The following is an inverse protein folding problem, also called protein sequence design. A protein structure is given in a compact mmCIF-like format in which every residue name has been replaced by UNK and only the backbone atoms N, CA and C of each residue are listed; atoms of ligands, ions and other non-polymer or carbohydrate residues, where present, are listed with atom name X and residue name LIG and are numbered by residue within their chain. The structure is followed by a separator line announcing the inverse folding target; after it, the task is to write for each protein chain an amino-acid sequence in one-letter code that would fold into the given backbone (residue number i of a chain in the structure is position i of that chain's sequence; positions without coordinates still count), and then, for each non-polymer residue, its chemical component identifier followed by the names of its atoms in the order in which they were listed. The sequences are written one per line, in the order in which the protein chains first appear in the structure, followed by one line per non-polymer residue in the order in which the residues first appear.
data_IF_129779357679
#
_entry.id   IF_129779357679
#
_cell.length_a   1.000
_cell.length_b   1.000
_cell.length_c   1.000
_cell.angle_alpha   90.00
_cell.angle_beta   90.00
_cell.angle_gamma   90.00
#
_symmetry.space_group_name_H-M   'P 1'
#
loop_
_entity.id
_entity.type
_entity.pdbx_description
1 polymer ?
#
# COMPACT_ATOMS: atom_id res chain seq x y z
N UNK A 1 -18.55 8.26 8.94
CA UNK A 1 -17.33 7.81 8.21
C UNK A 1 -16.62 7.12 9.74
N UNK A 2 -15.96 5.96 9.27
CA UNK A 2 -15.02 5.18 10.33
C UNK A 2 -13.82 6.05 10.32
N UNK A 3 -13.15 5.88 11.73
CA UNK A 3 -12.01 6.85 12.19
C UNK A 3 -10.87 6.19 11.78
N UNK A 4 -9.35 6.65 11.23
CA UNK A 4 -8.38 5.11 11.75
C UNK A 4 -8.44 4.53 12.58
N UNK A 5 -8.55 5.10 13.77
CA UNK A 5 -8.56 4.40 15.37
C UNK A 5 -9.51 2.91 14.99
N UNK A 6 -10.94 3.15 14.45
CA UNK A 6 -11.68 2.17 14.45
C UNK A 6 -11.21 1.31 13.11
N UNK A 7 -10.15 1.53 13.06
CA UNK A 7 -9.22 0.30 11.68
C UNK A 7 -8.49 -0.74 12.65
N UNK A 8 -9.62 -2.40 12.59
CA UNK A 8 -8.64 -3.37 13.51
C UNK A 8 -7.14 -3.36 12.54
N UNK A 9 -6.64 -4.16 14.17
CA UNK A 9 -5.53 -4.73 13.71
C UNK A 9 -5.26 -6.14 13.13
N UNK A 10 -4.93 -6.16 11.74
CA UNK A 10 -5.10 -7.20 10.90
C UNK A 10 -4.20 -7.73 11.25
N UNK A 11 -2.77 -7.76 11.75
CA UNK A 11 -2.18 -8.77 11.65
C UNK A 11 -0.71 -8.83 10.78
N UNK A 12 -0.87 -9.85 10.11
CA UNK A 12 0.56 -10.49 9.20
C UNK A 12 0.02 -10.87 8.42
N UNK A 13 -0.02 -10.06 6.65
CA UNK A 13 -0.88 -10.62 5.36
C UNK A 13 -0.31 -10.83 4.11
N UNK A 14 -0.94 -11.45 3.12
CA UNK A 14 -0.36 -11.47 1.76
C UNK A 14 -0.99 -11.08 0.94
N UNK A 15 -0.20 -10.30 -0.21
CA UNK A 15 -1.28 -9.67 -1.14
C UNK A 15 -1.74 -11.13 -2.29
N UNK A 16 -2.58 -11.26 -2.32
CA UNK A 16 -3.37 -12.39 -3.48
C UNK A 16 -2.95 -11.94 -5.06
N UNK A 17 -2.58 -13.36 -5.29
CA UNK A 17 -2.31 -13.29 -6.76
C UNK A 17 -2.81 -14.65 -7.02
N UNK A 18 -4.08 -14.65 -8.19
CA UNK A 18 -4.77 -15.68 -8.41
C UNK A 18 -3.72 -17.25 -8.71
N UNK A 19 -2.61 -17.13 -9.26
CA UNK A 19 -1.34 -17.91 -8.86
C UNK A 19 -1.36 -18.53 -7.98
N UNK A 20 -1.03 -17.97 -6.86
CA UNK A 20 -1.15 -18.64 -5.10
C UNK A 20 -2.76 -18.59 -4.71
N UNK A 21 -3.47 -18.60 -5.05
CA UNK A 21 -4.89 -18.81 -4.39
C UNK A 21 -5.13 -20.52 -4.11
N UNK A 22 -4.84 -21.28 -4.93
CA UNK A 22 -4.60 -23.01 -4.18
C UNK A 22 -3.95 -23.04 -2.95
N UNK A 23 -2.69 -22.51 -2.75
CA UNK A 23 -1.47 -22.24 -2.11
C UNK A 23 -2.09 -21.54 -0.51
N UNK A 24 -2.76 -20.37 -0.57
CA UNK A 24 -3.36 -19.50 0.69
C UNK A 24 -4.58 -20.26 1.11
N UNK A 25 -5.76 -20.99 0.13
CA UNK A 25 -6.29 -21.53 0.85
C UNK A 25 -5.98 -22.70 1.34
N UNK A 26 -5.05 -23.24 1.22
CA UNK A 26 -4.45 -24.35 1.94
C UNK A 26 -3.53 -24.29 3.32
N UNK A 27 -2.96 -23.26 3.32
CA UNK A 27 -2.42 -22.59 4.02
C UNK A 27 -3.35 -21.30 5.20
N UNK A 28 -4.58 -21.38 5.25
CA UNK A 28 -5.33 -19.96 5.58
C UNK A 28 -4.87 -19.63 6.99
N UNK A 29 -4.46 -21.10 8.11
CA UNK A 29 -4.52 -20.61 9.74
C UNK A 29 -2.97 -20.12 9.76
N UNK A 30 -2.06 -19.98 8.55
CA UNK A 30 -0.72 -19.26 8.42
C UNK A 30 -0.64 -17.54 7.87
N UNK A 31 -2.01 -17.30 7.50
CA UNK A 31 -2.17 -15.56 6.84
C UNK A 31 -3.26 -15.00 8.00
N UNK A 32 -2.69 -14.43 8.14
CA UNK A 32 -3.71 -12.93 8.84
C UNK A 32 -4.93 -12.34 8.25
N UNK A 33 -4.82 -12.06 7.06
CA UNK A 33 -5.60 -11.37 6.21
C UNK A 33 -5.22 -10.96 4.39
N UNK A 34 -5.93 -10.53 3.46
CA UNK A 34 -4.99 -10.69 2.40
C UNK A 34 -5.39 -9.56 1.77
N UNK A 35 -4.17 -8.98 1.09
CA UNK A 35 -4.65 -7.21 0.18
C UNK A 35 -5.19 -7.80 -1.59
N UNK A 36 -6.41 -7.16 -1.80
CA UNK A 36 -6.27 -7.42 -3.51
C UNK A 36 -6.21 -6.29 -4.00
N UNK A 37 -5.59 -6.36 -5.41
CA UNK A 37 -5.77 -5.38 -6.45
C UNK A 37 -7.16 -5.00 -6.57
N UNK A 38 -7.57 -3.88 -6.72
CA UNK A 38 -8.88 -3.26 -7.03
C UNK A 38 -9.61 -3.33 -8.12
N UNK A 39 -8.62 -3.28 -9.12
CA UNK A 39 -8.82 -3.02 -10.41
C UNK A 39 -9.56 -4.81 -11.18
N UNK A 40 -8.40 -5.41 -10.20
CA UNK A 40 -9.00 -7.21 -10.76
C UNK A 40 -10.17 -7.53 -10.34
N UNK A 41 -10.85 -6.70 -9.68
CA UNK A 41 -12.89 -7.17 -9.31
C UNK A 41 -13.22 -5.96 -9.31
N UNK A 42 -13.42 -4.96 -9.91
CA UNK A 42 -13.90 -3.82 -9.91
C UNK A 42 -14.82 -3.97 -11.18
N UNK A 43 -14.21 -5.04 -12.70
CA UNK A 43 -15.02 -5.10 -13.55
C UNK A 43 -15.32 -6.60 -13.73
N UNK A 44 -15.30 -7.30 -12.56
CA UNK A 44 -15.56 -8.85 -12.75
C UNK A 44 -16.54 -9.54 -12.89
N UNK A 45 -16.81 -10.83 -13.24
CA UNK A 45 -17.34 -12.05 -13.65
C UNK A 45 -18.06 -12.89 -12.60
N UNK A 46 -18.79 -13.61 -12.70
CA UNK A 46 -19.20 -14.93 -12.10
C UNK A 46 -17.98 -15.35 -11.60
N UNK A 47 -16.63 -15.73 -12.09
CA UNK A 47 -15.56 -16.55 -11.84
C UNK A 47 -14.91 -15.47 -10.41
N UNK A 48 -15.00 -13.82 -10.75
CA UNK A 48 -14.56 -13.01 -9.79
C UNK A 48 -15.02 -13.35 -8.43
N UNK A 49 -16.48 -13.27 -8.31
CA UNK A 49 -17.38 -13.65 -7.72
C UNK A 49 -17.21 -14.68 -6.75
N UNK A 50 -17.19 -16.02 -7.10
CA UNK A 50 -16.97 -16.94 -6.43
C UNK A 50 -15.98 -16.57 -5.72
N UNK A 51 -14.59 -16.89 -6.50
CA UNK A 51 -13.46 -16.35 -5.54
C UNK A 51 -13.43 -15.57 -4.89
N UNK A 52 -14.01 -14.56 -5.16
CA UNK A 52 -13.99 -13.29 -3.79
C UNK A 52 -14.97 -13.79 -2.06
N UNK A 53 -15.97 -14.39 -2.58
CA UNK A 53 -16.73 -14.85 -2.38
C UNK A 53 -16.23 -16.56 -1.37
N UNK A 54 -15.29 -17.03 -1.65
CA UNK A 54 -14.68 -18.20 -0.82
C UNK A 54 -13.41 -17.45 -0.28
N UNK A 55 -12.42 -16.33 -0.51
CA UNK A 55 -11.76 -15.75 0.37
C UNK A 55 -12.31 -14.96 1.32
N UNK A 56 -13.56 -14.34 1.40
CA UNK A 56 -14.15 -13.55 2.44
C UNK A 56 -14.28 -14.47 3.28
N UNK A 57 -15.09 -15.73 3.10
CA UNK A 57 -15.22 -16.86 4.10
C UNK A 57 -14.14 -17.28 5.11
N UNK A 58 -12.88 -16.94 4.08
CA UNK A 58 -11.41 -17.77 5.32
C UNK A 58 -10.83 -16.43 5.90
N UNK A 59 -10.71 -15.07 4.94
CA UNK A 59 -9.92 -13.44 5.64
C UNK A 59 -10.73 -12.67 5.42
N UNK A 60 -9.97 -11.83 6.33
CA UNK A 60 -10.38 -10.67 6.09
C UNK A 60 -9.76 -10.05 4.69
N UNK A 61 -10.76 -9.05 4.38
CA UNK A 61 -10.25 -8.68 2.44
C UNK A 61 -9.19 -7.15 2.71
N UNK A 62 -8.58 -6.86 2.07
CA UNK A 62 -8.01 -5.09 2.00
C UNK A 62 -8.22 -4.99 0.50
N UNK A 63 -8.97 -4.06 -0.09
CA UNK A 63 -8.20 -3.85 -1.70
C UNK A 63 -7.33 -2.54 -1.64
N UNK A 64 -6.72 -2.72 -2.14
CA UNK A 64 -5.10 -1.52 -2.96
C UNK A 64 -5.66 -1.56 -4.35
N UNK A 65 -5.57 0.08 -4.74
CA UNK A 65 -5.90 -0.01 -5.91
C UNK A 65 -4.52 0.94 -6.93
N UNK A 66 -4.21 0.53 -7.74
CA UNK A 66 -3.34 0.74 -8.54
C UNK A 66 -3.49 1.90 -9.82
N UNK A 67 -5.04 2.17 -10.08
CA UNK A 67 -5.34 3.27 -11.18
C UNK A 67 -6.42 4.38 -10.66
N UNK A 68 -6.20 4.54 -9.78
CA UNK A 68 -7.46 5.79 -9.08
C UNK A 68 -6.79 7.59 -9.49
N UNK A 69 -5.43 7.18 -9.43
CA UNK A 69 -4.48 8.52 -10.22
C UNK A 69 -4.82 9.25 -9.50
N UNK A 70 -5.00 9.13 -8.03
CA UNK A 70 -5.09 10.50 -7.24
C UNK A 70 -4.77 11.97 -7.69
N UNK A 71 -3.43 11.61 -8.29
CA UNK A 71 -2.50 12.84 -8.36
C UNK A 71 -2.76 13.45 -9.47
N UNK A 72 -3.91 13.06 -10.72
CA UNK A 72 -4.06 13.69 -12.05
C UNK A 72 -5.30 14.88 -11.44
N UNK A 73 -4.93 15.03 -12.92
CA UNK A 73 -6.10 16.85 -12.33
C UNK A 73 -7.10 16.09 -13.04
N UNK A 74 -8.12 16.92 -12.16
CA UNK A 74 -10.01 16.68 -11.99
C UNK A 74 -10.38 15.92 -10.77
N UNK A 75 -11.78 15.73 -10.77
CA UNK A 75 -11.88 14.67 -9.66
C UNK A 75 -11.45 13.19 -10.71
N UNK A 76 -11.47 12.18 -9.30
CA UNK A 76 -11.41 10.68 -9.56
C UNK A 76 -12.59 10.54 -9.93
N UNK A 77 -12.88 9.68 -11.39
CA UNK A 77 -14.06 8.82 -12.08
C UNK A 77 -15.06 8.33 -10.82
N UNK A 78 -16.01 9.24 -11.04
CA UNK A 78 -17.33 8.63 -10.37
C UNK A 78 -17.51 7.41 -10.89
N UNK A 79 -17.89 6.41 -11.58
CA UNK A 79 -17.91 5.27 -12.05
C UNK A 79 -17.00 3.87 -11.38
N UNK A 80 -15.82 4.76 -11.35
CA UNK A 80 -14.60 4.10 -10.63
C UNK A 80 -15.05 3.90 -8.96
N UNK A 81 -15.41 4.57 -8.50
CA UNK A 81 -15.88 5.25 -7.19
C UNK A 81 -16.52 4.47 -6.76
N UNK A 82 -18.06 4.43 -7.27
CA UNK A 82 -19.04 3.97 -7.10
C UNK A 82 -19.00 1.72 -7.47
N UNK A 83 -17.92 1.74 -8.09
CA UNK A 83 -17.71 0.23 -8.42
C UNK A 83 -16.58 -0.05 -6.89
N UNK A 84 -15.36 0.50 -6.86
CA UNK A 84 -14.81 1.15 -5.71
C UNK A 84 -15.81 0.39 -4.20
N UNK A 85 -16.30 1.53 -3.89
CA UNK A 85 -17.62 1.54 -2.66
C UNK A 85 -18.41 0.22 -2.63
N UNK A 86 -19.05 -0.56 -4.13
CA UNK A 86 -19.39 -1.83 -3.57
C UNK A 86 -18.66 -2.58 -3.30
N UNK A 87 -17.41 -2.77 -4.45
CA UNK A 87 -16.71 -3.67 -3.38
C UNK A 87 -16.49 -4.00 -2.49
N UNK A 88 -15.74 -2.53 -1.58
CA UNK A 88 -15.29 -2.88 0.04
C UNK A 88 -16.80 -3.12 0.66
N UNK A 89 -18.26 -2.85 0.11
CA UNK A 89 -18.64 -3.19 1.21
C UNK A 89 -19.15 -4.73 0.84
N UNK A 90 -19.19 -5.15 -0.19
CA UNK A 90 -19.02 -6.74 -0.71
C UNK A 90 -18.32 -7.63 0.07
N UNK A 91 -17.31 -6.97 0.01
CA UNK A 91 -16.03 -7.88 1.28
C UNK A 91 -15.97 -6.93 2.64
N UNK A 92 -16.89 -6.74 3.37
CA UNK A 92 -16.91 -5.45 4.73
C UNK A 92 -15.37 -5.27 4.30
N UNK A 93 -14.95 -4.36 3.57
CA UNK A 93 -13.15 -3.87 3.91
C UNK A 93 -13.64 -3.01 4.95
N UNK A 94 -12.18 -3.15 6.14
CA UNK A 94 -12.15 -2.20 7.11
C UNK A 94 -11.75 -0.41 6.56
N UNK A 95 -10.70 -0.71 5.63
CA UNK A 95 -10.42 0.60 4.92
C UNK A 95 -10.07 -0.07 3.11
N UNK A 96 -9.66 1.31 2.45
CA UNK A 96 -9.00 0.58 1.11
C UNK A 96 -7.49 1.45 1.18
N UNK A 97 -7.06 1.15 0.12
CA UNK A 97 -5.88 1.58 -0.28
C UNK A 97 -5.60 2.24 -1.82
N UNK A 98 -4.22 3.03 -2.03
CA UNK A 98 -4.31 3.38 -3.10
C UNK A 98 -2.83 4.73 -3.01
N UNK A 99 -2.47 4.57 -4.27
CA UNK A 99 -1.09 5.05 -4.36
C UNK A 99 -1.13 7.09 -4.59
N UNK A 100 -0.36 7.39 -3.91
CA UNK A 100 -0.15 8.85 -3.76
C UNK A 100 0.47 9.38 -4.59
N UNK A 101 -0.28 8.88 -6.31
CA UNK A 101 0.63 9.38 -7.76
C UNK A 101 0.14 10.31 -8.29
N UNK A 102 -0.45 10.12 -10.02
CA UNK A 102 -0.51 10.20 -11.29
C UNK A 102 -0.50 8.86 -11.69
N UNK A 103 -1.51 8.25 -12.20
CA UNK A 103 -0.99 7.00 -13.07
C UNK A 103 -1.23 7.76 -14.68
N UNK A 104 -2.49 8.91 -14.87
CA UNK A 104 -2.67 9.25 -15.43
C UNK A 104 -2.89 10.13 -15.96
N UNK A 105 -2.23 10.83 -16.99
CA UNK A 105 -2.37 12.19 -18.00
C UNK A 105 -3.17 12.49 -19.17
N UNK A 106 -4.13 13.73 -19.16
CA UNK A 106 -4.89 13.90 -20.41
C UNK A 106 -5.36 12.80 -20.74
N UNK A 107 -6.20 12.00 -19.93
CA UNK A 107 -6.84 11.08 -20.47
C UNK A 107 -6.18 9.88 -20.99
N UNK A 108 -4.98 9.78 -20.78
CA UNK A 108 -3.88 8.45 -20.94
C UNK A 108 -3.58 7.77 -19.43
N UNK A 109 -3.57 6.75 -19.86
CA UNK A 109 -2.73 5.54 -19.19
C UNK A 109 -1.67 5.83 -19.03
N UNK A 110 -0.43 5.75 -18.46
CA UNK A 110 0.84 6.01 -18.02
C UNK A 110 1.46 4.76 -18.54
N UNK A 111 0.73 3.85 -17.41
CA UNK A 111 1.26 2.57 -17.35
C UNK A 111 2.24 2.38 -16.21
N UNK A 112 2.74 3.04 -15.53
CA UNK A 112 3.42 3.08 -14.23
C UNK A 112 3.06 4.42 -13.06
N UNK A 113 3.06 4.16 -12.45
CA UNK A 113 3.39 5.13 -10.56
C UNK A 113 4.25 6.27 -11.40
N UNK A 114 3.70 7.43 -11.21
CA UNK A 114 4.24 8.45 -11.68
C UNK A 114 4.86 9.61 -10.34
N UNK A 115 5.86 10.12 -10.13
CA UNK A 115 5.72 11.36 -9.15
C UNK A 115 4.85 12.26 -9.65
N UNK A 116 4.96 12.95 -8.14
CA UNK A 116 3.76 14.44 -8.36
C UNK A 116 4.94 15.85 -8.36
N UNK A 117 4.39 16.89 -8.89
CA UNK A 117 5.90 17.82 -8.81
C UNK A 117 5.22 18.59 -7.19
N UNK A 118 5.57 17.92 -6.87
CA UNK A 118 5.57 18.38 -5.00
C UNK A 118 5.62 19.75 -4.98
N UNK A 119 4.51 20.27 -4.11
CA UNK A 119 3.82 22.13 -3.50
C UNK A 119 3.10 21.55 -2.36
N UNK A 120 3.50 22.57 -1.60
CA UNK A 120 1.77 22.85 -0.48
C UNK A 120 0.88 22.50 -1.17
N UNK A 121 0.94 23.84 -2.36
CA UNK A 121 -0.74 23.77 -2.97
C UNK A 121 -1.34 22.26 -3.43
N UNK A 122 -0.30 21.60 -4.15
CA UNK A 122 -0.98 20.03 -4.35
C UNK A 122 -0.97 19.50 -3.47
N UNK A 123 -0.16 19.79 -2.18
CA UNK A 123 -0.20 18.74 -1.10
C UNK A 123 -1.86 19.29 -0.76
N UNK A 124 -2.45 20.22 -0.14
CA UNK A 124 -3.89 20.80 -0.16
C UNK A 124 -4.68 20.47 -1.34
N UNK A 125 -4.67 20.70 -2.39
CA UNK A 125 -5.62 20.28 -3.65
C UNK A 125 -6.08 18.28 -3.13
N UNK A 126 -4.84 17.78 -2.91
CA UNK A 126 -5.22 16.66 -2.84
C UNK A 126 -5.56 15.98 -1.74
N UNK A 127 -5.07 16.70 -0.69
CA UNK A 127 -5.83 16.15 0.50
C UNK A 127 -7.39 16.16 0.42
N UNK A 128 -7.77 17.68 0.05
CA UNK A 128 -9.19 17.98 -0.36
C UNK A 128 -10.09 16.64 -1.52
N UNK A 129 -9.44 16.27 -2.20
CA UNK A 129 -9.55 15.11 -3.37
C UNK A 129 -9.25 13.94 -2.20
N UNK A 130 -8.76 13.53 -1.29
CA UNK A 130 -8.48 12.07 -0.89
C UNK A 130 -9.91 12.08 0.18
N UNK A 131 -10.39 13.85 0.78
CA UNK A 131 -11.63 13.65 1.73
C UNK A 131 -12.62 13.04 0.98
N UNK A 132 -13.09 13.84 -0.46
CA UNK A 132 -13.85 13.49 -1.64
C UNK A 132 -14.02 11.95 -1.38
N UNK A 133 -13.13 11.18 -2.04
CA UNK A 133 -12.81 9.87 -2.18
C UNK A 133 -13.23 9.21 -1.17
N UNK A 134 -12.87 9.26 -0.06
CA UNK A 134 -12.61 8.45 1.20
C UNK A 134 -14.62 8.60 2.09
N UNK A 135 -14.95 10.15 1.67
CA UNK A 135 -16.58 10.24 1.36
C UNK A 135 -17.39 9.40 0.67
N UNK A 136 -17.04 9.11 -0.26
CA UNK A 136 -17.81 8.91 -1.58
C UNK A 136 -17.91 6.92 -1.53
N UNK A 137 -16.87 6.28 -0.67
CA UNK A 137 -16.08 4.73 -0.67
C UNK A 137 -16.72 4.46 1.06
N UNK A 138 -16.71 5.35 2.10
CA UNK A 138 -17.17 5.75 3.40
C UNK A 138 -16.99 4.90 4.28
N UNK A 139 -15.64 4.02 3.90
CA UNK A 139 -14.49 3.31 4.96
C UNK A 139 -13.54 4.54 4.56
N UNK A 140 -12.24 4.16 5.53
CA UNK A 140 -10.74 4.74 5.82
C UNK A 140 -9.99 4.92 4.67
N UNK A 141 -9.30 5.64 3.82
CA UNK A 141 -8.60 5.84 2.93
C UNK A 141 -7.40 5.81 3.05
N UNK A 142 -6.33 4.71 3.09
CA UNK A 142 -5.11 5.17 3.07
C UNK A 142 -4.45 5.07 1.73
N UNK A 143 -2.97 5.73 1.85
CA UNK A 143 -2.41 6.25 1.09
C UNK A 143 -0.73 5.97 1.14
N UNK A 144 -0.24 5.32 -0.29
CA UNK A 144 1.10 4.83 0.03
C UNK A 144 1.82 5.95 -0.69
N UNK A 145 2.89 5.93 -0.07
CA UNK A 145 4.45 6.31 -0.80
C UNK A 145 5.14 5.16 -2.13
N UNK A 146 5.53 6.06 -3.20
CA UNK A 146 5.48 5.11 -4.69
C UNK A 146 7.17 4.55 -4.62
N UNK A 147 7.51 3.44 -5.19
CA UNK A 147 8.83 4.15 -5.84
C UNK A 147 9.06 5.21 -7.03
N UNK A 148 10.03 6.29 -7.56
CA UNK A 148 10.25 6.71 -8.78
C UNK A 148 11.42 6.48 -9.37
N UNK A 149 11.55 7.00 -10.79
CA UNK A 149 12.78 6.54 -11.18
C UNK A 149 13.11 8.28 -11.21
N UNK A 150 12.38 9.40 -11.55
CA UNK A 150 12.90 10.71 -11.68
C UNK A 150 12.43 11.02 -10.70
N UNK A 151 13.26 11.96 -10.07
CA UNK A 151 12.98 13.19 -9.24
C UNK A 151 12.47 14.55 -10.01
N UNK A 152 11.20 15.10 -9.96
CA UNK A 152 11.27 16.30 -10.09
C UNK A 152 11.85 17.60 -9.73
N UNK A 153 12.31 17.47 -8.63
CA UNK A 153 13.02 18.97 -8.24
C UNK A 153 12.77 20.07 -7.72
N UNK A 154 11.22 19.87 -7.28
CA UNK A 154 10.63 20.73 -6.64
C UNK A 154 11.15 21.85 -5.72
N UNK A 155 12.39 21.14 -4.84
CA UNK A 155 12.92 21.63 -3.80
C UNK A 155 11.96 21.41 -2.84
N UNK A 156 11.16 20.54 -2.69
CA UNK A 156 10.32 19.81 -1.44
C UNK A 156 10.31 18.37 -1.53
N UNK A 157 10.97 17.73 -0.30
CA UNK A 157 11.24 16.06 -0.51
C UNK A 157 9.58 15.55 -0.66
N UNK A 158 9.68 14.33 -0.62
CA UNK A 158 8.79 13.36 -0.67
C UNK A 158 7.95 13.58 0.84
N UNK A 159 9.00 13.36 1.90
CA UNK A 159 8.62 13.09 2.93
C UNK A 159 7.77 14.78 3.50
N UNK A 160 8.50 15.72 3.40
CA UNK A 160 7.96 17.29 3.61
C UNK A 160 6.25 17.01 2.80
N UNK A 161 6.40 16.71 1.35
CA UNK A 161 5.04 16.83 0.59
C UNK A 161 4.17 15.64 1.86
N UNK A 162 4.49 14.31 1.77
CA UNK A 162 3.89 14.01 2.79
C UNK A 162 3.14 14.17 4.17
N UNK A 163 3.91 14.61 4.83
CA UNK A 163 4.02 15.44 5.67
C UNK A 163 2.55 16.47 5.79
N UNK A 164 3.16 17.20 4.70
CA UNK A 164 1.68 18.45 4.48
C UNK A 164 0.85 17.96 3.73
N UNK A 165 0.60 16.95 3.16
CA UNK A 165 -0.48 16.45 2.56
C UNK A 165 -1.64 16.23 3.58
N UNK A 166 -0.98 15.03 4.75
CA UNK A 166 -1.68 14.91 5.89
C UNK A 166 -2.20 15.97 7.15
N UNK A 167 -1.65 16.79 6.99
CA UNK A 167 -2.13 17.77 7.51
C UNK A 167 -3.41 18.71 7.36
N UNK A 168 -3.47 18.11 5.96
CA UNK A 168 -5.30 18.91 5.25
C UNK A 168 -5.78 17.58 5.57
N UNK A 169 -5.77 16.42 5.52
CA UNK A 169 -6.47 15.31 5.42
C UNK A 169 -6.36 14.13 6.70
N UNK A 170 -8.26 13.56 6.62
CA UNK A 170 -8.10 12.40 8.34
C UNK A 170 -8.09 11.52 6.81
N UNK A 171 -7.14 10.91 6.16
CA UNK A 171 -6.50 9.84 5.47
C UNK A 171 -5.77 8.89 6.27
N UNK A 172 -5.32 7.68 6.13
CA UNK A 172 -4.31 6.59 6.44
C UNK A 172 -3.30 7.03 5.94
N UNK A 173 -1.94 5.78 6.16
CA UNK A 173 -0.76 6.12 5.44
C UNK A 173 -0.66 4.80 5.27
N UNK A 174 -0.33 4.12 4.26
CA UNK A 174 0.35 3.13 3.97
C UNK A 174 1.71 2.85 3.57
N UNK A 175 2.63 2.68 4.55
CA UNK A 175 3.70 2.67 4.54
C UNK A 175 4.92 1.54 3.67
N UNK A 176 4.89 1.55 2.48
CA UNK A 176 6.18 0.75 1.37
C UNK A 176 7.26 1.10 2.06
N UNK A 177 8.03 -0.03 3.15
CA UNK A 177 9.23 0.70 3.35
C UNK A 177 10.45 -0.04 2.60
N UNK A 178 9.88 -0.75 1.09
CA UNK A 178 10.95 -0.94 0.32
C UNK A 178 10.65 -0.34 -0.86
N UNK A 179 9.77 0.37 -1.15
CA UNK A 179 10.09 1.66 -1.95
C UNK A 179 10.38 3.20 -1.16
N UNK A 180 10.87 2.91 0.02
CA UNK A 180 11.46 3.80 0.98
C UNK A 180 12.74 3.36 0.80
N UNK A 181 12.70 2.37 0.69
CA UNK A 181 14.69 1.76 0.66
C UNK A 181 15.11 2.33 -0.66
N UNK A 182 14.17 1.47 -1.53
CA UNK A 182 14.75 1.83 -3.11
C UNK A 182 14.89 3.13 -3.47
N UNK A 183 13.79 4.02 -3.15
CA UNK A 183 14.50 5.88 -3.30
C UNK A 183 15.40 6.40 -2.66
N UNK A 184 15.69 5.52 -1.64
CA UNK A 184 16.79 6.24 -0.51
C UNK A 184 18.17 5.85 -1.30
N UNK A 185 18.32 4.12 -1.82
CA UNK A 185 19.30 4.38 -2.61
C UNK A 185 19.63 4.58 -3.81
N UNK A 186 18.35 5.13 -5.08
CA UNK A 186 18.31 5.30 -6.18
C UNK A 186 18.64 6.82 -6.22
N UNK A 187 18.43 7.79 -4.58
CA UNK A 187 18.46 9.27 -4.92
C UNK A 187 19.53 9.79 -4.23
N UNK A 188 19.89 8.85 -3.06
CA UNK A 188 21.00 9.45 -2.17
C UNK A 188 20.55 10.33 -1.34
N UNK A 189 19.15 9.76 -0.76
CA UNK A 189 18.56 10.60 0.66
C UNK A 189 18.78 9.62 1.76
N UNK A 190 18.69 9.62 3.40
CA UNK A 190 18.85 9.52 4.20
C UNK A 190 17.09 8.82 4.97
N UNK A 191 17.33 7.29 4.64
CA UNK A 191 15.46 6.78 4.98
C UNK A 191 15.38 7.17 6.59
N UNK A 192 15.83 7.18 7.44
CA UNK A 192 15.54 8.11 8.61
C UNK A 192 15.08 8.99 9.03
N UNK A 193 15.42 10.38 8.23
CA UNK A 193 15.17 11.24 8.20
C UNK A 193 13.75 11.59 7.39
N UNK A 194 13.48 10.55 6.28
CA UNK A 194 11.85 10.38 5.87
C UNK A 194 11.23 10.21 7.00
N UNK A 195 11.42 8.96 7.84
CA UNK A 195 10.62 8.71 8.50
C UNK A 195 10.62 9.52 10.08
N UNK A 196 11.47 10.40 10.06
CA UNK A 196 11.47 11.63 11.26
C UNK A 196 10.45 12.71 10.91
N UNK A 197 10.09 12.97 9.48
CA UNK A 197 9.06 14.00 9.24
C UNK A 197 7.98 13.80 8.40
N UNK A 198 7.68 12.22 8.66
CA UNK A 198 6.05 11.66 8.37
C UNK A 198 5.53 11.51 9.25
N UNK A 199 3.91 11.48 9.20
CA UNK A 199 3.70 11.42 10.18
C UNK A 199 3.22 10.28 10.61
N UNK A 200 4.29 9.84 11.61
CA UNK A 200 3.77 8.23 12.03
C UNK A 200 2.81 7.40 12.72
N UNK A 201 1.81 8.80 13.45
CA UNK A 201 0.83 8.13 13.89
C UNK A 201 -0.31 7.86 12.67
N UNK A 202 0.09 8.30 11.23
CA UNK A 202 -1.04 8.05 10.61
C UNK A 202 -0.77 6.44 10.03
N UNK A 203 0.36 6.05 10.15
CA UNK A 203 0.60 4.92 9.64
C UNK A 203 -0.15 3.93 9.88
N UNK A 204 -0.86 3.07 9.10
CA UNK A 204 -2.00 2.20 9.83
C UNK A 204 -0.74 0.57 9.21
N UNK A 205 -0.88 0.62 7.72
CA UNK A 205 -0.11 -0.69 6.95
C UNK A 205 1.68 -0.70 6.37
N UNK A 206 2.10 -1.11 6.66
CA UNK A 206 3.50 -1.07 5.80
C UNK A 206 3.13 -2.61 4.80
N UNK A 207 3.72 -2.09 3.60
CA UNK A 207 4.12 -3.55 2.43
C UNK A 207 5.62 -3.84 2.80
N UNK A 208 6.05 -4.86 2.63
CA UNK A 208 7.60 -5.38 2.68
C UNK A 208 7.78 -6.11 1.10
N UNK A 209 7.86 -5.43 0.20
CA UNK A 209 8.03 -6.44 -1.21
C UNK A 209 9.86 -6.48 -1.20
N UNK A 210 10.15 -7.06 -2.62
CA UNK A 210 11.66 -7.26 -3.09
C UNK A 210 11.68 -7.05 -4.84
N UNK A 211 12.88 -6.53 -4.85
CA UNK A 211 13.22 -6.26 -5.97
C UNK A 211 14.48 -6.43 -6.49
N UNK A 212 15.01 -6.21 -7.76
CA UNK A 212 15.96 -6.50 -8.25
C UNK A 212 16.91 -5.50 -8.48
N UNK A 213 18.35 -5.58 -8.31
CA UNK A 213 19.35 -4.50 -8.57
C UNK A 213 19.88 -4.45 -10.30
N UNK A 214 19.58 -3.58 -10.88
CA UNK A 214 20.30 -3.33 -11.87
C UNK A 214 21.21 -2.44 -11.82
N UNK A 215 22.76 -2.41 -12.32
CA UNK A 215 23.89 -1.52 -12.48
C UNK A 215 23.73 -0.30 -12.18
N UNK A 216 23.04 0.27 -10.47
CA UNK A 216 23.57 1.41 -9.86
C UNK A 216 22.61 2.20 -9.76
N UNK A 217 21.10 0.79 -10.14
CA UNK A 217 19.32 1.23 -9.74
C UNK A 217 19.21 0.26 -8.92
N UNK A 218 18.53 0.29 -8.20
CA UNK A 218 17.10 -0.50 -7.59
C UNK A 218 15.43 -0.42 -8.12
N UNK A 219 15.00 -1.20 -8.56
CA UNK A 219 13.71 -1.44 -9.42
C UNK A 219 13.01 -2.44 -8.16
N UNK A 220 12.15 -1.69 -8.28
CA UNK A 220 10.89 -2.14 -7.27
C UNK A 220 9.62 -3.48 -8.49
N UNK A 221 10.24 -4.45 -8.75
CA UNK A 221 10.07 -5.37 -9.45
C UNK A 221 9.01 -6.74 -8.58
N UNK A 222 8.42 -6.62 -7.34
CA UNK A 222 8.41 -7.83 -6.75
C UNK A 222 8.15 -9.08 -6.65
N UNK A 223 9.44 -9.57 -6.90
CA UNK A 223 9.57 -10.52 -7.89
C UNK A 223 10.61 -11.49 -6.91
N UNK A 224 11.67 -10.50 -5.83
CA UNK A 224 12.46 -11.33 -5.25
C UNK A 224 12.36 -11.58 -3.28
N UNK A 225 12.90 -12.10 -2.82
CA UNK A 225 12.65 -11.89 -0.86
C UNK A 225 12.72 -10.74 -0.56
N UNK A 226 12.15 -10.56 0.18
CA UNK A 226 12.03 -9.20 1.06
C UNK A 226 13.60 -8.90 1.30
N UNK A 227 14.34 -7.59 0.58
CA UNK A 227 15.72 -7.51 1.46
C UNK A 227 16.01 -6.87 3.04
N UNK A 228 17.53 -7.44 3.36
CA UNK A 228 17.40 -6.79 4.61
C UNK A 228 17.33 -5.72 5.46
N UNK A 229 17.76 -4.49 4.26
CA UNK A 229 17.18 -3.22 4.26
C UNK A 229 16.07 -2.74 4.44
N UNK A 230 15.24 -3.64 3.73
CA UNK A 230 13.69 -3.55 4.02
C UNK A 230 13.30 -3.90 5.24
N UNK A 231 13.22 -4.73 5.86
CA UNK A 231 13.61 -5.64 6.94
C UNK A 231 13.76 -4.56 8.41
N UNK A 232 14.78 -4.54 7.93
CA UNK A 232 15.82 -3.09 9.11
C UNK A 232 14.53 -2.22 9.25
N UNK A 233 14.24 -1.36 8.11
CA UNK A 233 13.56 0.33 7.78
C UNK A 233 11.92 -0.57 8.59
N UNK A 234 11.70 -1.52 8.25
CA UNK A 234 10.47 -2.07 8.89
C UNK A 234 10.50 -2.36 10.65
N UNK A 235 10.98 -2.93 10.95
CA UNK A 235 11.93 -2.82 12.56
C UNK A 235 11.69 -0.91 13.10
N UNK A 236 12.43 -0.63 12.13
CA UNK A 236 12.59 1.03 12.87
C UNK A 236 11.06 1.71 12.77
N UNK A 237 9.96 1.20 12.20
CA UNK A 237 8.49 1.70 11.56
C UNK A 237 7.88 0.88 12.95
N UNK A 238 8.29 0.09 13.49
CA UNK A 238 7.44 -0.81 14.30
C UNK A 238 7.72 -0.08 16.17
N UNK A 239 9.13 0.47 16.20
CA UNK A 239 9.35 1.33 17.06
C UNK A 239 8.72 2.46 17.36
N UNK A 240 8.55 3.17 16.36
CA UNK A 240 7.67 4.33 16.07
C UNK A 240 5.92 4.15 16.46
N UNK A 241 5.32 3.44 15.95
CA UNK A 241 4.04 3.50 15.61
C UNK A 241 3.35 1.59 16.03
N UNK A 242 2.64 1.50 16.71
CA UNK A 242 1.61 0.50 17.14
C UNK A 242 0.76 -0.21 15.64
N UNK A 243 1.76 -0.59 14.61
CA UNK A 243 1.29 -1.25 13.52
C UNK A 243 -0.20 -2.04 13.64
N UNK A 244 -0.91 -1.97 12.36
CA UNK A 244 -2.64 -1.84 12.28
C UNK A 244 -2.15 -3.67 11.78
N UNK A 245 -1.36 -3.27 10.18
CA UNK A 245 -1.45 -4.15 9.26
C UNK A 245 0.19 -4.29 8.95
N UNK A 246 0.64 -5.95 8.82
CA UNK A 246 1.95 -5.66 7.66
C UNK A 246 1.69 -6.60 7.05
N UNK A 247 2.24 -6.46 5.60
CA UNK A 247 2.10 -7.32 4.14
C UNK A 247 3.40 -7.88 3.36
N UNK A 248 3.52 -8.90 3.28
CA UNK A 248 4.46 -9.63 2.25
C UNK A 248 4.22 -8.93 0.61
N UNK A 249 4.27 -8.16 -0.11
CA UNK A 249 3.76 -8.03 -1.50
C UNK A 249 4.80 -9.05 -2.45
N UNK A 250 4.55 -9.89 -3.29
CA UNK A 250 4.68 -10.63 -4.65
C UNK A 250 4.15 -10.73 -5.25
N UNK A 251 4.41 -10.39 -6.94
CA UNK A 251 3.65 -9.91 -7.74
C UNK A 251 3.82 -11.12 -9.01
N UNK A 252 5.26 -11.48 -9.05
CA UNK A 252 5.44 -12.32 -10.05
C UNK A 252 6.39 -13.27 -9.59
N UNK A 253 7.56 -13.93 -10.27
CA UNK A 253 8.42 -15.08 -9.66
C UNK A 253 8.39 -15.53 -8.39
N UNK A 254 7.44 -16.37 -8.21
CA UNK A 254 6.62 -16.83 -7.43
C UNK A 254 7.61 -18.03 -6.81
N UNK A 255 8.07 -18.22 -5.05
CA UNK A 255 8.92 -18.97 -4.96
C UNK A 255 8.36 -20.74 -5.36
N UNK A 256 8.82 -21.81 -5.76
CA UNK A 256 8.24 -23.00 -5.97
C UNK A 256 7.57 -23.59 -4.38
N UNK A 257 8.47 -23.50 -3.58
CA UNK A 257 7.90 -23.31 -2.09
C UNK A 257 7.19 -22.38 -1.69
N UNK A 258 6.05 -22.30 -1.45
CA UNK A 258 5.12 -21.72 -0.95
C UNK A 258 5.87 -21.32 0.73
N UNK A 259 6.02 -22.30 1.22
CA UNK A 259 6.46 -22.19 2.24
C UNK A 259 7.84 -20.85 2.28
N UNK A 260 8.42 -20.08 1.58
CA UNK A 260 9.07 -19.26 1.64
C UNK A 260 8.43 -17.66 1.78
N UNK A 261 7.23 -17.74 1.27
CA UNK A 261 6.02 -16.13 1.58
C UNK A 261 5.92 -16.53 2.97
N UNK A 262 5.35 -17.82 3.60
CA UNK A 262 4.67 -18.20 4.52
C UNK A 262 5.94 -17.52 5.65
N UNK A 263 7.31 -18.09 5.86
CA UNK A 263 8.35 -17.59 6.34
C UNK A 263 8.50 -16.16 6.72
N UNK A 264 8.17 -15.32 5.32
CA UNK A 264 8.25 -13.50 5.60
C UNK A 264 7.26 -13.03 6.30
N UNK A 265 6.08 -13.62 6.17
CA UNK A 265 4.96 -13.52 6.65
C UNK A 265 4.58 -13.92 8.39
N UNK A 266 5.42 -14.71 8.78
CA UNK A 266 6.05 -15.07 9.92
C UNK A 266 6.74 -14.31 10.31
N UNK A 267 7.74 -13.78 9.42
CA UNK A 267 8.41 -12.87 9.73
C UNK A 267 7.60 -11.39 10.36
N UNK A 268 6.92 -11.36 9.33
CA UNK A 268 6.25 -10.39 10.07
C UNK A 268 4.89 -10.24 11.02
N UNK A 269 4.94 -10.97 11.32
CA UNK A 269 4.08 -11.74 12.64
C UNK A 269 4.69 -11.84 13.69
N UNK A 270 5.64 -12.50 13.94
CA UNK A 270 6.67 -12.36 14.88
C UNK A 270 7.07 -10.79 14.92
N UNK A 271 7.71 -9.98 14.33
CA UNK A 271 7.91 -8.55 14.56
C UNK A 271 6.65 -7.79 15.28
N UNK A 272 5.78 -8.00 14.67
CA UNK A 272 4.49 -7.00 14.99
C UNK A 272 3.93 -7.65 16.53
N UNK A 273 4.24 -8.77 16.64
CA UNK A 273 3.77 -9.40 18.05
C UNK A 273 5.20 -8.70 19.29
N UNK A 274 6.48 -8.86 18.98
CA UNK A 274 7.58 -8.53 19.57
C UNK A 274 7.02 -6.80 20.87
N UNK A 275 7.69 -7.26 22.37
CA UNK A 275 7.19 -5.97 22.98
C UNK A 275 8.52 -4.97 22.50
N UNK A 276 7.85 -3.64 22.25
CA UNK A 276 8.30 -2.45 21.66
C UNK A 276 9.73 -2.52 22.53
N UNK A 277 10.61 -2.40 22.16
CA UNK A 277 11.86 -2.27 22.97
C UNK A 277 11.85 -0.93 22.88
N UNK A 278 11.91 -0.35 24.81
CA UNK A 278 12.12 0.91 24.80
C UNK A 278 13.98 1.67 24.71
#
# INVERSE_FOLDING_TARGET
MRSLSAVPALGAGLGFRTELHDQIVAHHDDIDWLELITEHFLLGGQRDDRTLGELRELFPLVPHGIEMSIGSPGEVDPDYLDALARLVKAIDAPYFSDHLCFTRAGGVSLGSLTPLPRSTALARELAGKAQRVQEAVGVPFILENITYHVDLQTGMSEAEFIAEFFEHCDCGLLLDVTNLHTNAVNHGFDPQHFLDLIPMERVVQVHLAGGIEEPGVLLDSHSTAVPEPAWRLFDDVLRRVPLKAGMIERDQDFPEDFGELLTEVGRVRAAMRAPVRA
#
